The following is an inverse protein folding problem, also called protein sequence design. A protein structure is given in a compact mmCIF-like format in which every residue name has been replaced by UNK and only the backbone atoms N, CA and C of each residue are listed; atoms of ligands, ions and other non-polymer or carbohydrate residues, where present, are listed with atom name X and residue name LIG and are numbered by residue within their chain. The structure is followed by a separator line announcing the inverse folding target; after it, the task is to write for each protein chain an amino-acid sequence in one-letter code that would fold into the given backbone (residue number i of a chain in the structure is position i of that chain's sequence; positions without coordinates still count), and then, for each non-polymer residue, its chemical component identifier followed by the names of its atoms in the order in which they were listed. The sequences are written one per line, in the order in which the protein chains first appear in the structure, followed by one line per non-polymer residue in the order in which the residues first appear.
data_IF_024874281349
#
_entry.id   IF_024874281349
#
_cell.length_a   1.000
_cell.length_b   1.000
_cell.length_c   1.000
_cell.angle_alpha   90.00
_cell.angle_beta   90.00
_cell.angle_gamma   90.00
#
_symmetry.space_group_name_H-M   'P 1'
#
loop_
_entity.id
_entity.type
_entity.pdbx_description
1 polymer ?
#
# COMPACT_ATOMS: atom_id res chain seq x y z
N UNK A 1 -14.61 -55.90 -47.79
CA UNK A 1 -13.80 -56.24 -46.87
C UNK A 1 -12.62 -55.41 -45.79
N UNK A 2 -13.20 -54.55 -45.45
CA UNK A 2 -12.57 -53.68 -44.51
C UNK A 2 -12.26 -54.08 -43.25
N UNK A 3 -11.01 -53.78 -43.07
CA UNK A 3 -10.04 -54.80 -41.77
C UNK A 3 -10.20 -54.20 -40.16
N UNK A 4 -10.88 -54.53 -39.69
CA UNK A 4 -11.12 -54.22 -38.16
C UNK A 4 -10.21 -53.58 -37.77
N UNK A 5 -9.05 -53.82 -37.46
CA UNK A 5 -7.90 -53.74 -37.13
C UNK A 5 -7.51 -52.21 -37.31
N UNK A 6 -7.53 -51.71 -38.64
CA UNK A 6 -7.21 -50.10 -38.90
C UNK A 6 -7.93 -49.34 -38.41
N UNK A 7 -9.48 -49.77 -37.57
CA UNK A 7 -10.45 -48.66 -37.13
C UNK A 7 -9.83 -48.86 -35.28
N UNK A 8 -9.06 -49.59 -35.08
CA UNK A 8 -9.12 -49.59 -33.35
C UNK A 8 -7.87 -49.13 -33.05
N UNK A 9 -6.79 -48.69 -34.18
CA UNK A 9 -5.66 -47.65 -34.29
C UNK A 9 -5.79 -45.79 -34.60
N UNK A 10 -7.05 -46.06 -35.12
CA UNK A 10 -7.44 -44.99 -35.65
C UNK A 10 -8.30 -44.12 -34.25
N UNK A 11 -8.85 -44.53 -33.51
CA UNK A 11 -9.87 -44.15 -32.21
C UNK A 11 -8.71 -44.20 -31.50
N UNK A 12 -7.95 -44.54 -30.92
CA UNK A 12 -7.08 -44.87 -29.86
C UNK A 12 -6.07 -43.46 -30.25
N UNK A 13 -5.68 -42.64 -31.54
CA UNK A 13 -4.79 -41.79 -31.49
C UNK A 13 -5.61 -40.75 -31.49
N UNK A 14 -7.03 -40.53 -31.39
CA UNK A 14 -7.75 -39.54 -31.21
C UNK A 14 -8.23 -39.03 -29.94
N UNK A 15 -8.09 -40.00 -29.06
CA UNK A 15 -8.42 -39.95 -27.84
C UNK A 15 -7.41 -39.51 -27.20
N UNK A 16 -5.98 -40.03 -27.48
CA UNK A 16 -4.57 -39.70 -27.00
C UNK A 16 -4.17 -37.98 -27.50
N UNK A 17 -4.50 -37.72 -28.23
CA UNK A 17 -4.39 -35.84 -28.86
C UNK A 17 -5.08 -35.31 -28.26
N UNK A 18 -6.50 -35.63 -27.40
CA UNK A 18 -7.75 -34.76 -26.82
C UNK A 18 -7.02 -34.34 -25.68
N UNK A 19 -6.38 -34.92 -24.87
CA UNK A 19 -5.76 -35.47 -23.29
C UNK A 19 -4.49 -34.37 -23.28
N UNK A 20 -3.84 -33.65 -23.92
CA UNK A 20 -2.91 -32.95 -24.43
C UNK A 20 -3.00 -31.40 -23.92
N UNK A 21 -4.22 -30.98 -24.28
CA UNK A 21 -4.54 -29.55 -24.31
C UNK A 21 -4.78 -29.11 -22.66
N UNK A 22 -4.73 -29.93 -21.84
CA UNK A 22 -5.13 -29.50 -20.78
C UNK A 22 -3.81 -28.95 -19.45
N UNK A 23 -2.51 -29.62 -19.94
CA UNK A 23 -1.27 -29.71 -18.95
C UNK A 23 -1.27 -27.92 -18.56
N UNK A 24 -1.37 -27.26 -19.16
CA UNK A 24 -0.45 -25.57 -18.68
C UNK A 24 -1.34 -24.94 -17.54
N UNK A 25 -1.93 -25.51 -17.20
CA UNK A 25 -2.85 -24.95 -16.45
C UNK A 25 -2.95 -25.11 -14.87
N UNK A 26 -2.10 -26.19 -14.56
CA UNK A 26 -2.31 -27.43 -13.24
C UNK A 26 -0.93 -26.61 -12.45
N UNK A 27 0.42 -26.78 -12.84
CA UNK A 27 1.80 -26.19 -12.45
C UNK A 27 1.46 -24.48 -11.82
N UNK A 28 0.69 -23.77 -12.19
CA UNK A 28 0.45 -22.36 -11.97
C UNK A 28 -0.07 -22.38 -10.05
N UNK A 29 -1.29 -23.29 -9.96
CA UNK A 29 -2.02 -23.41 -9.26
C UNK A 29 -1.56 -23.82 -7.51
N UNK A 30 -0.65 -24.79 -8.26
CA UNK A 30 0.43 -25.39 -7.37
C UNK A 30 1.49 -24.33 -6.51
N UNK A 31 1.65 -23.38 -7.03
CA UNK A 31 2.44 -22.50 -6.47
C UNK A 31 2.32 -21.44 -5.23
N UNK A 32 0.86 -21.20 -5.69
CA UNK A 32 -0.02 -20.30 -4.79
C UNK A 32 -0.66 -21.14 -3.87
N UNK A 33 -0.82 -22.45 -4.20
CA UNK A 33 -1.21 -23.21 -2.95
C UNK A 33 -0.04 -23.40 -1.88
N UNK A 34 1.17 -23.32 -2.09
CA UNK A 34 2.37 -23.68 -1.22
C UNK A 34 2.91 -22.34 -0.62
N UNK A 35 2.91 -21.31 -1.43
CA UNK A 35 3.03 -20.10 -0.62
C UNK A 35 1.96 -19.93 0.40
N UNK A 36 0.59 -20.15 0.08
CA UNK A 36 -0.32 -20.24 1.54
C UNK A 36 -0.38 -21.49 2.33
N UNK A 37 0.84 -22.29 1.64
CA UNK A 37 0.55 -23.34 2.90
C UNK A 37 2.18 -22.99 3.69
N UNK A 38 2.44 -22.49 3.47
CA UNK A 38 4.00 -21.53 4.35
C UNK A 38 3.61 -20.58 5.35
N UNK A 39 2.39 -19.61 4.52
CA UNK A 39 1.81 -18.78 5.39
C UNK A 39 1.25 -18.96 6.42
N UNK A 40 0.43 -20.22 6.34
CA UNK A 40 -0.69 -21.29 7.48
C UNK A 40 0.44 -21.38 8.06
N UNK A 41 1.29 -22.62 8.25
CA UNK A 41 2.07 -23.32 8.89
C UNK A 41 3.20 -22.80 9.19
N UNK A 42 4.19 -21.96 8.67
CA UNK A 42 5.14 -21.50 9.12
C UNK A 42 6.68 -22.40 8.54
N UNK A 43 7.74 -21.45 8.71
CA UNK A 43 8.67 -22.25 7.61
C UNK A 43 9.97 -21.60 8.70
N UNK A 44 11.35 -22.30 8.58
CA UNK A 44 12.16 -21.78 8.49
C UNK A 44 12.82 -20.78 10.10
N UNK A 45 11.54 -21.26 11.20
CA UNK A 45 11.69 -20.38 12.39
C UNK A 45 10.76 -18.99 11.83
N UNK A 46 9.99 -18.87 10.88
CA UNK A 46 9.25 -17.78 11.17
C UNK A 46 7.56 -18.60 11.45
N UNK A 47 6.78 -17.84 12.35
CA UNK A 47 5.53 -18.54 12.50
C UNK A 47 4.61 -18.23 11.15
N UNK A 48 3.98 -19.01 11.69
CA UNK A 48 2.66 -19.55 10.37
C UNK A 48 1.11 -18.63 10.83
N UNK A 49 0.04 -19.10 10.72
CA UNK A 49 -1.12 -18.33 10.91
C UNK A 49 -1.63 -17.05 10.14
N UNK A 50 -0.85 -17.09 9.26
CA UNK A 50 -0.95 -15.92 8.40
C UNK A 50 -2.43 -16.15 7.44
N UNK A 51 -3.54 -15.02 6.86
CA UNK A 51 -4.43 -15.47 6.02
C UNK A 51 -3.35 -15.72 4.26
N UNK A 52 -4.46 -16.54 3.73
CA UNK A 52 -3.70 -16.76 2.58
C UNK A 52 -3.55 -15.55 1.39
N UNK A 53 -2.52 -15.47 0.95
CA UNK A 53 -2.64 -14.20 -0.34
C UNK A 53 -4.08 -14.48 -1.33
N UNK A 54 -4.64 -12.85 -1.56
CA UNK A 54 -5.59 -12.89 -2.73
C UNK A 54 -4.64 -12.96 -3.85
N UNK A 55 -5.34 -14.21 -5.01
CA UNK A 55 -5.08 -13.82 -6.34
C UNK A 55 -5.11 -12.46 -6.90
N UNK A 56 -4.31 -11.73 -7.94
CA UNK A 56 -4.52 -10.71 -8.46
C UNK A 56 -4.29 -10.54 -9.95
N UNK A 57 -5.28 -10.51 -11.10
CA UNK A 57 -4.94 -10.86 -12.23
C UNK A 57 -4.24 -9.74 -12.66
N UNK A 58 -3.70 -8.35 -11.97
CA UNK A 58 -2.82 -7.19 -12.19
C UNK A 58 -1.09 -7.86 -11.71
N UNK A 59 -1.16 -8.62 -10.55
CA UNK A 59 0.51 -9.27 -10.69
C UNK A 59 0.21 -9.97 -10.98
N UNK A 60 -0.57 -10.73 -11.66
CA UNK A 60 -0.34 -11.69 -12.97
C UNK A 60 0.59 -11.30 -14.62
N UNK A 61 -0.12 -10.06 -14.19
CA UNK A 61 0.79 -9.16 -15.78
C UNK A 61 1.68 -8.56 -14.71
N UNK A 62 2.16 -8.46 -13.50
CA UNK A 62 3.29 -8.23 -12.95
C UNK A 62 4.04 -9.33 -13.32
N UNK A 63 4.27 -10.45 -13.01
CA UNK A 63 5.04 -11.19 -13.38
C UNK A 63 5.29 -11.68 -14.90
N UNK A 64 4.12 -11.28 -15.24
CA UNK A 64 4.45 -11.50 -17.23
C UNK A 64 5.49 -10.39 -18.04
N UNK A 65 5.41 -9.00 -17.37
CA UNK A 65 6.28 -8.00 -17.69
C UNK A 65 7.52 -8.44 -17.30
N UNK A 66 7.79 -9.13 -15.86
CA UNK A 66 9.29 -9.39 -15.62
C UNK A 66 9.42 -10.36 -16.15
N UNK A 67 8.94 -11.45 -16.86
CA UNK A 67 9.17 -12.73 -17.68
C UNK A 67 9.82 -11.97 -19.02
N UNK A 68 9.34 -10.72 -19.50
CA UNK A 68 9.88 -10.13 -20.77
C UNK A 68 10.98 -9.50 -20.42
N UNK A 69 11.49 -9.35 -19.21
CA UNK A 69 12.81 -8.80 -18.46
C UNK A 69 12.40 -7.38 -18.60
N UNK A 70 11.08 -6.66 -17.64
CA UNK A 70 11.07 -5.91 -17.09
C UNK A 70 11.56 -5.65 -15.74
N UNK A 71 11.87 -4.50 -15.49
CA UNK A 71 12.38 -4.19 -13.49
C UNK A 71 11.09 -4.23 -13.09
N UNK A 72 11.01 -4.68 -11.80
CA UNK A 72 9.70 -4.97 -10.91
C UNK A 72 8.91 -4.07 -10.84
N UNK A 73 9.96 -2.41 -10.74
CA UNK A 73 8.84 -1.28 -10.55
C UNK A 73 8.43 -0.70 -11.95
N UNK A 74 8.78 -1.19 -13.35
CA UNK A 74 8.19 -1.08 -14.37
C UNK A 74 7.34 -1.90 -15.05
N UNK A 75 7.50 -3.14 -14.09
CA UNK A 75 6.39 -4.06 -14.33
C UNK A 75 4.98 -3.75 -14.08
N UNK A 76 5.26 -3.15 -12.33
CA UNK A 76 4.16 -2.60 -12.13
C UNK A 76 3.21 -1.23 -12.65
N UNK A 77 4.11 -0.31 -13.06
CA UNK A 77 3.66 0.78 -14.21
C UNK A 77 3.24 0.01 -15.03
N UNK A 78 3.75 -0.52 -16.19
CA UNK A 78 3.06 -1.35 -16.98
C UNK A 78 1.49 -1.89 -16.79
N UNK A 79 1.73 -3.03 -15.26
CA UNK A 79 0.71 -3.50 -15.05
C UNK A 79 -0.45 -2.65 -14.43
N UNK A 80 -0.55 -1.29 -14.28
CA UNK A 80 -1.21 -0.27 -13.70
C UNK A 80 -1.27 -0.80 -12.35
N UNK A 81 -0.40 -1.63 -11.78
CA UNK A 81 -0.60 -1.85 -10.00
C UNK A 81 0.34 -1.09 -9.12
N UNK A 82 -0.15 -0.57 -8.09
CA UNK A 82 0.27 -0.31 -7.85
C UNK A 82 0.60 -0.76 -5.94
N UNK A 83 1.55 -0.52 -5.50
CA UNK A 83 1.83 -1.58 -4.47
C UNK A 83 2.68 -0.67 -3.65
N UNK A 84 2.53 -0.64 -1.88
CA UNK A 84 3.21 -0.23 -0.88
C UNK A 84 4.73 -0.67 -0.88
N UNK A 85 4.11 -1.90 -0.76
CA UNK A 85 6.08 -2.59 -1.16
C UNK A 85 5.44 -4.09 -1.88
N UNK A 86 6.48 -4.21 -2.42
CA UNK A 86 6.70 -5.47 -3.31
C UNK A 86 7.66 -6.50 -3.74
N UNK A 87 7.54 -7.51 -3.53
CA UNK A 87 8.61 -8.58 -3.88
C UNK A 87 8.25 -9.71 -5.12
N UNK A 88 9.27 -9.95 -5.92
CA UNK A 88 9.23 -10.69 -7.14
C UNK A 88 10.56 -11.79 -7.25
N UNK A 89 10.34 -12.66 -7.52
CA UNK A 89 11.48 -13.91 -7.86
C UNK A 89 10.98 -14.68 -9.30
N UNK A 90 11.85 -15.09 -10.14
CA UNK A 90 12.15 -16.25 -11.07
C UNK A 90 12.73 -17.44 -10.39
N UNK A 91 11.66 -18.59 -10.42
CA UNK A 91 11.93 -19.92 -10.22
C UNK A 91 12.22 -20.52 -11.53
N UNK A 92 13.46 -21.04 -11.70
CA UNK A 92 13.70 -21.50 -12.97
C UNK A 92 13.77 -22.53 -12.61
N UNK A 93 13.50 -23.85 -14.00
CA UNK A 93 13.90 -25.23 -14.51
C UNK A 93 13.09 -26.20 -13.35
N UNK A 94 11.97 -25.59 -12.91
CA UNK A 94 10.85 -26.57 -12.24
C UNK A 94 9.88 -27.52 -13.48
N UNK A 95 10.12 -29.08 -12.58
CA UNK A 95 9.91 -29.93 -13.08
C UNK A 95 8.31 -29.83 -13.48
N UNK A 96 7.51 -30.18 -13.80
CA UNK A 96 5.72 -30.53 -13.52
C UNK A 96 5.63 -31.52 -12.56
N UNK A 97 6.62 -32.07 -12.24
CA UNK A 97 6.46 -32.90 -10.90
C UNK A 97 7.22 -32.74 -9.55
N UNK A 98 7.23 -31.32 -10.15
CA UNK A 98 8.86 -31.36 -9.11
C UNK A 98 7.90 -30.32 -7.37
N UNK A 99 8.85 -30.34 -6.72
CA UNK A 99 8.34 -29.81 -5.02
C UNK A 99 8.56 -28.48 -5.25
N UNK A 100 8.22 -27.35 -6.38
CA UNK A 100 8.36 -26.07 -6.23
C UNK A 100 7.84 -25.30 -4.44
N UNK A 101 7.08 -26.29 -4.14
CA UNK A 101 6.91 -25.96 -2.54
C UNK A 101 7.94 -25.74 -1.76
N UNK A 102 9.11 -26.96 -1.62
CA UNK A 102 10.32 -26.74 -0.99
C UNK A 102 11.07 -25.92 -1.34
N UNK A 103 11.30 -24.99 -2.66
CA UNK A 103 12.11 -23.98 -3.08
C UNK A 103 11.73 -22.83 -2.42
N UNK A 104 10.33 -22.79 -2.15
CA UNK A 104 9.50 -21.39 -1.83
C UNK A 104 9.94 -21.68 -0.35
N UNK A 105 9.91 -22.94 0.42
CA UNK A 105 9.56 -22.89 1.65
C UNK A 105 10.81 -22.44 2.31
N UNK A 106 12.05 -23.15 1.63
CA UNK A 106 13.66 -22.54 2.03
C UNK A 106 13.87 -21.51 1.77
N UNK A 107 13.71 -20.80 0.46
CA UNK A 107 14.73 -19.65 0.23
C UNK A 107 13.12 -18.64 0.12
N UNK A 108 12.41 -18.33 0.00
CA UNK A 108 11.42 -17.73 0.11
C UNK A 108 10.79 -17.83 1.12
N UNK A 109 11.13 -17.90 2.11
CA UNK A 109 10.15 -18.24 3.64
C UNK A 109 10.03 -16.88 4.23
N UNK A 110 10.95 -15.78 4.75
CA UNK A 110 10.91 -14.97 4.63
C UNK A 110 9.72 -13.89 4.36
N UNK A 111 9.47 -13.79 2.94
CA UNK A 111 8.72 -13.50 1.92
C UNK A 111 7.75 -13.74 2.18
N UNK A 112 7.02 -14.99 2.22
CA UNK A 112 6.07 -16.07 2.22
C UNK A 112 5.37 -15.61 3.27
N UNK A 113 6.52 -15.03 4.40
CA UNK A 113 5.53 -15.37 5.81
C UNK A 113 5.45 -13.71 6.63
N UNK A 114 5.91 -12.85 5.60
CA UNK A 114 5.85 -11.30 5.70
C UNK A 114 3.86 -10.84 5.98
N UNK A 115 3.97 -10.68 6.72
CA UNK A 115 2.37 -10.41 7.34
C UNK A 115 1.60 -9.22 5.93
N UNK A 116 2.59 -8.62 5.73
CA UNK A 116 2.38 -6.80 5.21
C UNK A 116 1.65 -7.35 3.59
N UNK A 117 2.62 -8.63 2.86
CA UNK A 117 1.96 -9.07 1.66
C UNK A 117 0.45 -9.61 1.70
N UNK A 118 -0.36 -9.24 0.85
CA UNK A 118 -1.61 -9.62 1.30
C UNK A 118 -2.47 -10.26 -0.37
N UNK A 119 -0.97 -9.62 -1.90
CA UNK A 119 -1.51 -9.91 -2.77
C UNK A 119 -0.54 -10.98 -3.53
N UNK A 120 -1.04 -11.83 -4.22
CA UNK A 120 -0.31 -12.62 -5.78
C UNK A 120 -0.28 -12.88 -6.30
N UNK A 121 0.69 -13.10 -7.65
CA UNK A 121 0.72 -12.81 -8.66
C UNK A 121 1.51 -13.94 -9.35
N UNK A 122 1.23 -14.59 -10.71
CA UNK A 122 2.27 -15.55 -10.80
C UNK A 122 2.32 -15.40 -12.73
N UNK A 123 2.90 -15.83 -13.31
CA UNK A 123 3.42 -15.84 -14.54
C UNK A 123 4.56 -17.42 -14.77
N UNK A 124 4.28 -18.28 -15.59
CA UNK A 124 4.49 -19.55 -16.48
C UNK A 124 5.08 -19.46 -17.47
N UNK A 125 6.32 -19.69 -17.85
CA UNK A 125 6.65 -20.05 -19.57
C UNK A 125 7.80 -21.25 -19.48
N UNK A 126 7.32 -22.25 -20.05
CA UNK A 126 7.78 -23.57 -19.71
C UNK A 126 8.07 -23.87 -18.23
N UNK A 127 9.65 -24.58 -17.97
CA UNK A 127 9.72 -24.71 -16.52
C UNK A 127 10.15 -23.38 -15.56
N UNK A 128 9.84 -22.19 -15.93
CA UNK A 128 10.08 -20.85 -15.44
C UNK A 128 8.94 -20.72 -14.66
N UNK A 129 8.38 -20.16 -13.40
CA UNK A 129 7.37 -19.47 -12.93
C UNK A 129 8.52 -17.52 -12.22
N UNK A 130 7.49 -17.27 -12.53
CA UNK A 130 7.70 -15.78 -12.28
C UNK A 130 6.59 -15.68 -11.03
N UNK A 131 6.92 -15.19 -9.95
CA UNK A 131 5.75 -14.99 -8.83
C UNK A 131 6.54 -13.38 -8.53
N UNK A 132 5.20 -13.08 -8.17
CA UNK A 132 4.97 -11.71 -7.44
C UNK A 132 4.34 -11.25 -6.04
N UNK A 133 4.43 -11.18 -4.94
CA UNK A 133 3.88 -10.58 -4.00
C UNK A 133 3.86 -9.36 -3.71
N UNK A 134 2.67 -8.70 -2.73
CA UNK A 134 2.59 -7.41 -2.77
C UNK A 134 1.90 -7.18 -1.51
N UNK A 135 1.91 -6.21 -0.91
CA UNK A 135 1.12 -5.46 -0.06
C UNK A 135 0.47 -4.08 -0.86
N UNK A 136 -0.82 -4.49 -0.85
CA UNK A 136 -1.69 -3.74 -2.13
C UNK A 136 -1.51 -2.43 -1.14
N UNK A 137 -1.27 -1.41 -2.39
CA UNK A 137 -1.71 0.01 -2.12
C UNK A 137 -3.70 0.67 -1.63
N UNK A 138 -3.47 0.50 -0.48
CA UNK A 138 -4.98 0.98 0.17
C UNK A 138 -4.80 1.79 0.77
N UNK A 139 -4.93 3.22 0.01
CA UNK A 139 -4.87 4.49 0.98
C UNK A 139 -6.76 4.99 1.19
N UNK A 140 -6.75 5.83 2.06
CA UNK A 140 -7.65 5.76 3.20
C UNK A 140 -9.13 6.24 2.01
N UNK A 141 -10.12 5.64 2.45
CA UNK A 141 -11.33 5.52 0.92
C UNK A 141 -12.04 6.96 1.25
N UNK A 142 -12.06 7.30 -0.18
CA UNK A 142 -12.80 8.94 0.40
C UNK A 142 -14.07 9.06 0.75
N UNK A 143 -15.13 7.87 0.68
CA UNK A 143 -16.26 8.15 1.25
C UNK A 143 -16.09 8.18 2.90
N UNK A 144 -14.96 7.65 3.65
CA UNK A 144 -14.58 7.61 4.70
C UNK A 144 -13.93 9.03 5.21
N UNK A 145 -13.97 10.13 4.41
CA UNK A 145 -13.00 10.78 5.08
C UNK A 145 -13.12 11.26 6.27
N UNK A 146 -15.07 12.14 6.79
CA UNK A 146 -15.05 12.63 8.19
C UNK A 146 -15.17 11.86 8.85
N UNK A 147 -14.78 10.59 8.75
CA UNK A 147 -14.57 9.43 9.99
C UNK A 147 -13.05 9.65 9.96
N UNK A 148 -11.98 9.73 9.15
CA UNK A 148 -10.82 9.31 8.79
C UNK A 148 -10.28 10.53 9.58
N UNK A 149 -10.73 12.04 9.30
CA UNK A 149 -10.92 13.58 9.67
C UNK A 149 -10.59 13.35 11.32
N UNK A 150 -11.50 12.87 11.57
CA UNK A 150 -12.19 12.82 13.20
C UNK A 150 -11.11 11.93 14.01
N UNK A 151 -10.62 10.81 13.41
CA UNK A 151 -9.89 9.71 14.24
C UNK A 151 -8.36 10.83 13.92
N UNK A 152 -7.83 11.15 13.45
CA UNK A 152 -6.72 11.94 13.31
C UNK A 152 -6.79 12.92 14.43
N UNK A 153 -7.79 13.79 14.75
CA UNK A 153 -8.40 15.11 15.38
C UNK A 153 -8.25 14.28 17.22
N UNK A 154 -9.06 13.09 17.16
CA UNK A 154 -9.18 12.25 18.30
C UNK A 154 -7.46 11.64 18.79
N UNK A 155 -6.59 11.22 17.71
CA UNK A 155 -5.38 11.10 18.15
C UNK A 155 -4.67 11.75 18.40
N UNK A 156 -4.64 13.05 17.86
CA UNK A 156 -3.58 14.48 18.03
C UNK A 156 -4.37 14.88 19.77
N UNK A 157 -5.56 14.59 19.86
CA UNK A 157 -5.69 15.45 21.26
C UNK A 157 -5.44 13.80 22.23
N UNK A 158 -5.53 12.61 22.07
CA UNK A 158 -4.53 11.87 22.88
C UNK A 158 -3.39 11.85 23.35
N UNK A 159 -2.59 12.49 22.36
CA UNK A 159 -0.80 12.98 22.37
C UNK A 159 -1.27 14.36 23.18
N UNK A 160 -1.85 15.17 22.71
CA UNK A 160 -2.03 16.89 23.95
C UNK A 160 -2.50 16.48 25.39
N UNK A 161 -3.35 15.41 25.51
CA UNK A 161 -3.46 14.88 27.18
C UNK A 161 -2.26 14.19 28.04
N UNK A 162 -1.27 14.24 27.39
CA UNK A 162 0.06 13.77 27.69
C UNK A 162 1.63 14.59 27.90
N UNK A 163 2.27 14.94 28.59
CA UNK A 163 3.09 15.67 28.24
C UNK A 163 4.23 14.92 27.44
N UNK A 164 5.25 15.67 26.93
CA UNK A 164 6.12 14.60 25.93
C UNK A 164 6.90 16.00 25.26
N UNK A 165 8.42 14.88 24.67
CA UNK A 165 9.43 15.52 24.31
C UNK A 165 9.22 15.31 22.47
N UNK A 166 9.32 16.78 22.69
CA UNK A 166 9.22 16.82 20.81
C UNK A 166 10.94 16.81 20.32
N UNK A 167 11.61 16.23 20.02
CA UNK A 167 13.30 16.19 20.12
C UNK A 167 13.58 16.98 21.17
N UNK A 168 14.61 17.57 21.07
CA UNK A 168 15.34 18.41 22.61
C UNK A 168 14.02 18.92 22.89
N UNK A 169 13.05 20.04 22.35
CA UNK A 169 12.13 20.50 23.43
C UNK A 169 10.78 19.25 24.28
N UNK A 170 10.77 19.78 25.37
CA UNK A 170 9.55 19.27 26.18
C UNK A 170 8.44 20.14 26.32
N UNK A 171 7.56 19.53 26.30
CA UNK A 171 6.05 20.15 26.32
C UNK A 171 5.05 19.46 27.22
N UNK A 172 4.32 20.08 28.05
CA UNK A 172 3.17 19.88 28.92
C UNK A 172 1.96 19.10 28.26
N UNK A 173 1.21 18.50 29.34
CA UNK A 173 -0.03 18.02 28.46
C UNK A 173 -0.79 19.69 28.42
N UNK A 174 -1.54 19.55 26.57
CA UNK A 174 -1.97 20.84 26.17
C UNK A 174 -3.44 20.40 26.35
N UNK A 175 -4.48 21.42 26.20
CA UNK A 175 -5.77 21.68 25.50
C UNK A 175 -6.16 20.51 24.80
N UNK A 176 -7.41 20.19 24.59
CA UNK A 176 -7.30 19.50 23.03
C UNK A 176 -7.99 20.07 21.88
N UNK A 177 -7.75 20.11 21.27
CA UNK A 177 -8.33 20.94 19.76
C UNK A 177 -9.32 20.84 19.56
N UNK A 178 -10.30 21.95 19.40
CA UNK A 178 -11.56 21.29 18.47
C UNK A 178 -11.26 21.64 17.02
N UNK A 179 -12.18 20.53 16.57
CA UNK A 179 -12.55 20.65 14.72
C UNK A 179 -13.14 22.06 14.49
N UNK A 180 -12.47 22.37 13.10
CA UNK A 180 -12.82 23.36 12.52
C UNK A 180 -12.97 23.45 10.79
N UNK A 181 -14.14 23.33 10.46
CA UNK A 181 -14.87 23.14 8.83
C UNK A 181 -13.58 24.43 8.29
N UNK A 182 -13.48 25.19 7.89
CA UNK A 182 -12.59 26.01 7.67
C UNK A 182 -10.86 25.63 7.32
N UNK A 183 -10.62 25.37 8.24
CA UNK A 183 -9.61 24.99 8.71
C UNK A 183 -8.93 23.13 7.95
N UNK A 184 -10.24 22.43 7.84
CA UNK A 184 -10.46 21.28 7.42
C UNK A 184 -10.59 21.89 5.71
N UNK A 185 -11.18 22.67 4.89
CA UNK A 185 -11.54 23.20 4.32
C UNK A 185 -10.02 23.49 3.09
N UNK A 186 -9.08 24.51 4.00
CA UNK A 186 -7.86 24.96 4.14
C UNK A 186 -7.43 23.81 3.52
N UNK A 187 -6.51 22.55 4.79
CA UNK A 187 -6.42 21.19 4.10
C UNK A 187 -6.72 20.38 3.04
N UNK A 188 -7.80 20.56 3.01
CA UNK A 188 -8.08 19.94 1.64
C UNK A 188 -7.95 20.13 0.45
N UNK A 189 -8.14 21.62 0.13
CA UNK A 189 -7.78 22.08 -0.79
C UNK A 189 -5.94 22.17 -1.00
N UNK A 190 -5.48 22.29 -0.08
CA UNK A 190 -3.87 22.10 -0.41
C UNK A 190 -3.60 20.85 -0.43
N UNK A 191 -3.83 19.69 0.55
CA UNK A 191 -3.84 17.95 -0.28
C UNK A 191 -4.08 17.61 -1.23
N UNK A 192 -5.01 18.42 -1.79
CA UNK A 192 -5.77 18.30 -3.48
C UNK A 192 -4.48 18.75 -4.17
N UNK A 193 -3.50 20.10 -4.01
CA UNK A 193 -2.74 20.82 -4.93
C UNK A 193 -1.78 19.44 -4.59
N UNK A 194 -1.08 19.47 -3.71
CA UNK A 194 0.21 18.55 -3.41
C UNK A 194 -0.25 16.69 -3.97
N UNK A 195 -1.17 16.47 -4.00
CA UNK A 195 -1.71 15.24 -4.83
C UNK A 195 -1.66 15.19 -6.18
N UNK A 196 -2.13 16.88 -6.82
CA UNK A 196 -2.27 16.99 -8.11
C UNK A 196 -1.51 16.98 -9.28
N UNK A 197 -0.13 17.31 -8.23
CA UNK A 197 1.00 18.34 -8.99
C UNK A 197 2.38 17.26 -8.66
N UNK A 198 2.20 16.09 -7.36
CA UNK A 198 3.31 15.44 -7.30
C UNK A 198 4.12 15.70 -6.51
N UNK A 199 4.41 17.05 -5.12
CA UNK A 199 4.79 17.94 -4.62
C UNK A 199 4.59 17.61 -2.88
N UNK A 200 5.46 18.06 -2.17
CA UNK A 200 4.91 17.85 -0.81
C UNK A 200 6.08 19.20 -0.27
N UNK A 201 5.80 20.42 -0.60
CA UNK A 201 6.32 21.45 0.77
C UNK A 201 5.48 22.73 1.36
N UNK A 202 5.42 23.00 2.05
CA UNK A 202 4.70 24.15 3.12
C UNK A 202 4.61 25.22 2.23
N UNK A 203 5.32 25.68 1.03
CA UNK A 203 5.09 26.67 -0.25
C UNK A 203 4.60 26.07 -1.16
N UNK A 204 3.21 26.61 -1.03
CA UNK A 204 1.87 26.55 -2.71
C UNK A 204 2.96 26.56 -3.67
N UNK A 205 3.07 25.99 -4.98
CA UNK A 205 3.09 26.21 -6.13
C UNK A 205 2.79 27.40 -6.79
N UNK A 206 1.97 28.52 -6.37
CA UNK A 206 1.07 29.60 -6.52
C UNK A 206 2.07 30.55 -6.01
N UNK A 207 3.14 29.91 -5.08
CA UNK A 207 4.03 30.80 -4.02
C UNK A 207 3.42 30.68 -2.35
N UNK A 208 2.09 30.59 -1.89
CA UNK A 208 1.13 30.79 -1.39
C UNK A 208 1.79 30.30 -0.05
N UNK A 209 2.45 30.68 1.20
CA UNK A 209 2.61 30.17 2.78
C UNK A 209 1.55 29.64 3.16
N UNK A 210 1.28 28.73 4.19
CA UNK A 210 0.15 27.76 5.05
C UNK A 210 -1.22 29.40 5.21
N UNK A 211 -0.22 30.24 6.38
CA UNK A 211 -1.31 31.60 6.68
C UNK A 211 -1.75 32.21 5.34
N UNK A 212 -1.44 32.34 4.29
CA UNK A 212 -2.07 32.91 2.91
C UNK A 212 -2.93 31.93 3.06
N UNK A 213 -3.12 30.51 2.94
CA UNK A 213 -4.14 29.35 2.08
C UNK A 213 -5.04 29.35 3.55
N UNK A 214 -5.08 29.81 4.87
CA UNK A 214 -5.69 29.89 5.69
C UNK A 214 -6.67 31.15 5.96
N UNK A 215 -5.84 32.04 5.05
CA UNK A 215 -6.86 32.99 5.00
C UNK A 215 -7.50 33.42 4.09
N UNK A 216 -6.89 32.63 2.68
CA UNK A 216 -8.25 32.70 1.65
C UNK A 216 -8.97 31.83 1.71
N UNK A 217 -9.48 30.73 2.86
CA UNK A 217 -10.37 30.13 3.54
C UNK A 217 -10.79 30.28 4.00
N UNK A 218 -10.79 32.11 4.53
CA UNK A 218 -11.76 32.50 5.20
C UNK A 218 -11.79 32.68 6.55
N UNK A 219 -10.63 31.59 7.51
CA UNK A 219 -9.81 31.38 9.17
C UNK A 219 -9.25 33.13 9.13
N UNK A 220 -9.94 33.50 10.35
CA UNK A 220 -9.64 34.95 10.76
C UNK A 220 -8.92 34.52 12.24
N UNK A 221 -7.02 34.49 12.36
CA UNK A 221 -6.39 33.66 13.06
C UNK A 221 -5.37 34.98 13.92
N UNK A 222 -5.11 34.85 15.08
CA UNK A 222 -3.77 35.52 15.20
C UNK A 222 -2.68 34.21 15.25
N UNK A 223 -2.81 33.15 15.80
CA UNK A 223 -1.61 31.95 15.35
C UNK A 223 -2.38 31.00 14.34
N UNK A 224 -1.30 30.55 14.09
CA UNK A 224 -1.53 29.52 12.45
C UNK A 224 -0.26 27.75 12.23
N UNK A 225 -0.66 27.24 12.35
CA UNK A 225 0.53 26.08 12.29
C UNK A 225 -0.10 25.17 11.00
N UNK A 226 1.11 24.52 10.29
CA UNK A 226 0.89 22.69 9.50
C UNK A 226 1.44 21.73 9.41
N UNK A 227 1.18 21.08 9.44
CA UNK A 227 1.85 19.78 9.71
C UNK A 227 1.44 18.95 8.30
N UNK A 228 2.87 18.49 7.36
CA UNK A 228 2.47 17.50 6.27
C UNK A 228 2.91 16.16 6.14
N UNK A 229 2.12 15.37 5.73
CA UNK A 229 2.98 14.17 5.30
C UNK A 229 2.08 13.36 4.05
N UNK A 230 3.26 12.80 3.28
CA UNK A 230 2.79 12.00 1.89
C UNK A 230 3.29 10.35 2.47
N UNK A 231 2.98 9.33 1.50
CA UNK A 231 3.42 8.23 1.97
C UNK A 231 2.26 7.19 2.49
N UNK A 232 2.01 7.94 3.66
CA UNK A 232 0.79 7.28 4.55
C UNK A 232 -0.32 6.98 4.56
N UNK A 233 -0.64 6.05 4.32
CA UNK A 233 -2.18 5.24 4.16
C UNK A 233 -2.89 4.92 5.14
N UNK A 234 -2.49 4.83 6.61
CA UNK A 234 -3.32 5.50 8.12
C UNK A 234 -3.11 6.47 8.51
N UNK A 235 -4.68 6.89 8.99
CA UNK A 235 -4.65 8.09 10.12
C UNK A 235 -3.37 7.95 11.44
N UNK A 236 -3.61 6.25 11.71
CA UNK A 236 -3.01 5.91 13.03
C UNK A 236 -1.13 6.67 12.86
N UNK A 237 -0.59 6.09 11.71
CA UNK A 237 0.67 6.33 10.97
C UNK A 237 1.28 7.32 10.55
N UNK A 238 0.20 8.37 10.19
CA UNK A 238 0.31 9.63 9.96
C UNK A 238 0.43 10.39 11.27
N UNK A 239 -0.36 10.12 11.98
CA UNK A 239 -0.13 10.76 13.53
C UNK A 239 1.48 10.81 14.31
N UNK A 240 1.42 8.95 14.12
CA UNK A 240 2.62 8.01 14.55
C UNK A 240 4.13 9.00 13.87
N UNK A 241 3.83 9.85 12.89
CA UNK A 241 5.11 10.30 12.08
C UNK A 241 5.12 11.52 12.24
N UNK A 242 3.82 12.57 12.70
CA UNK A 242 3.86 13.68 12.60
C UNK A 242 4.81 13.86 14.01
N UNK A 243 4.52 12.68 15.33
CA UNK A 243 5.00 12.40 16.44
C UNK A 243 6.51 12.38 16.34
N UNK A 244 6.77 11.67 15.55
CA UNK A 244 8.64 11.02 15.76
C UNK A 244 8.98 12.44 14.89
N UNK A 245 8.64 12.87 14.01
CA UNK A 245 9.37 14.72 13.63
C UNK A 245 9.86 15.95 14.80
N UNK A 246 10.27 16.36 15.20
CA UNK A 246 10.65 16.89 16.22
C UNK A 246 9.70 18.52 16.37
N UNK A 247 9.28 18.94 14.91
CA UNK A 247 8.92 20.36 14.59
C UNK A 247 7.21 20.21 14.59
N UNK A 248 7.05 18.66 13.72
CA UNK A 248 5.45 18.42 13.17
C UNK A 248 4.59 18.07 15.00
N UNK A 249 5.61 17.49 15.96
CA UNK A 249 5.17 17.13 17.15
C UNK A 249 5.44 18.49 18.15
N UNK A 250 5.86 19.63 18.25
CA UNK A 250 5.85 21.02 18.63
C UNK A 250 4.65 21.27 18.45
N UNK A 251 4.13 21.13 17.01
CA UNK A 251 2.92 22.35 16.40
C UNK A 251 1.94 20.87 17.10
N UNK A 252 2.00 20.04 17.26
CA UNK A 252 0.88 18.93 17.86
C UNK A 252 0.38 18.90 19.51
N UNK A 253 1.95 19.85 19.85
CA UNK A 253 1.81 20.14 21.38
C UNK A 253 1.65 21.39 21.82
N UNK A 254 1.75 22.30 20.49
CA UNK A 254 1.45 24.03 20.64
C UNK A 254 0.37 24.31 22.29
N UNK A 255 0.56 24.56 22.99
CA UNK A 255 -0.56 25.36 24.02
C UNK A 255 -1.50 26.50 23.55
N UNK A 256 -1.02 27.39 22.23
CA UNK A 256 -1.54 28.15 21.74
C UNK A 256 -2.79 28.04 20.76
N UNK A 257 -2.75 26.84 19.96
CA UNK A 257 -3.34 26.48 19.30
C UNK A 257 -5.04 26.16 19.73
N UNK A 258 -6.20 26.16 19.11
CA UNK A 258 -7.32 26.05 19.96
C UNK A 258 -8.57 25.06 18.72
N UNK A 259 -7.81 25.28 18.01
CA UNK A 259 -9.09 24.59 16.59
C UNK A 259 -7.91 24.18 15.05
N UNK A 260 -8.47 22.50 15.09
CA UNK A 260 -7.65 21.86 13.88
C UNK A 260 -8.55 21.71 13.13
N UNK A 261 -8.12 21.49 11.51
CA UNK A 261 -8.68 20.94 10.53
C UNK A 261 -7.70 20.03 9.91
N UNK A 262 -7.65 18.91 9.00
CA UNK A 262 -7.44 17.92 9.11
C UNK A 262 -7.78 17.38 7.35
N UNK A 263 -7.26 17.04 6.22
CA UNK A 263 -7.75 16.17 5.02
C UNK A 263 -6.65 15.53 4.58
N UNK A 264 -6.94 14.72 3.39
CA UNK A 264 -5.31 14.12 2.85
C UNK A 264 -6.33 14.05 1.22
N UNK A 265 -6.03 13.69 0.47
CA UNK A 265 -5.62 13.63 -1.11
C UNK A 265 -5.46 12.60 -1.62
N UNK A 266 -5.70 11.80 -2.18
CA UNK A 266 -5.19 10.07 -3.37
C UNK A 266 -4.87 10.46 -4.61
N UNK A 267 -3.73 10.40 -5.03
CA UNK A 267 -3.38 9.65 -6.54
C UNK A 267 -2.20 8.75 -6.47
N UNK A 268 -3.28 8.13 -6.92
CA UNK A 268 -2.56 6.25 -7.10
C UNK A 268 -1.69 6.46 -8.21
N UNK A 269 -1.38 7.55 -8.97
CA UNK A 269 -0.40 7.34 -10.18
C UNK A 269 1.24 7.84 -9.59
N UNK A 270 0.71 8.70 -8.16
CA UNK A 270 2.11 8.91 -7.67
C UNK A 270 2.77 7.63 -6.81
N UNK A 271 4.28 8.22 -6.69
CA UNK A 271 4.67 7.15 -5.60
C UNK A 271 4.17 7.30 -4.37
N UNK A 272 4.45 8.27 -3.87
CA UNK A 272 3.89 8.48 -2.98
C UNK A 272 2.13 8.56 -1.97
N UNK A 273 1.60 8.54 -3.21
CA UNK A 273 -0.19 7.96 -3.62
C UNK A 273 -0.85 8.63 -2.39
N UNK A 274 -1.04 9.01 -1.37
CA UNK A 274 -1.27 9.81 -0.56
C UNK A 274 -0.78 10.99 -0.16
N UNK A 275 -1.71 12.43 0.53
CA UNK A 275 -1.33 13.66 0.67
C UNK A 275 -1.73 13.67 1.95
N UNK A 276 -1.35 14.37 3.13
CA UNK A 276 -2.14 14.71 4.09
C UNK A 276 -2.26 16.08 4.52
N UNK A 277 -2.41 17.02 4.37
CA UNK A 277 -2.50 18.59 5.29
C UNK A 277 -3.48 18.66 6.70
N UNK A 278 -2.57 18.83 7.97
CA UNK A 278 -3.16 19.54 9.12
C UNK A 278 -2.99 20.43 9.26
N UNK A 279 -3.83 21.43 9.33
CA UNK A 279 -3.88 23.05 9.71
C UNK A 279 -4.38 23.27 11.19
N UNK A 280 -3.52 23.86 11.58
CA UNK A 280 -3.96 24.32 13.13
C UNK A 280 -4.33 25.53 13.46
N UNK A 281 -4.90 26.50 14.06
CA UNK A 281 -5.10 27.99 14.72
C UNK A 281 -6.04 28.47 15.98
N UNK A 282 -5.69 29.47 15.99
CA UNK A 282 -5.75 30.47 17.34
C UNK A 282 -6.86 31.25 16.93
N UNK A 283 -8.18 31.26 16.89
CA UNK A 283 -9.26 32.56 16.22
C UNK A 283 -8.72 33.69 16.69
N UNK A 284 -8.81 35.09 15.86
CA UNK A 284 -8.45 36.53 16.26
C UNK A 284 -9.44 36.89 16.38
#
# INVERSE_FOLDING_TARGET
MTDPRIRCQILLLLAALLVALLAPLAAAADVIDYVNSVRRHGCGGHAGGLVPLRESTRLDEVARQLAQGAELRAAQQLAGYHAASAFSVQISGVPPSGDVGRVIARQYCEQSTNPAFREIGTFQRGADVWLALAEPFAPPAVRDRAAISRRVLELTNEARARARHCGSAYFEAAPPLAPNAILERAAAQYARDMATYGYMDHTGRDGSSPEERITRSGYRWRETGENLASGIMRPEDAVAGWLRSPEHCANLMDPAFRHMGVAYAVNPRLEAGVYWAQEFGTPR
#
